data_IF_412447457051
#
_entry.id   IF_412447457051
#
_cell.length_a   1.000
_cell.length_b   1.000
_cell.length_c   1.000
_cell.angle_alpha   90.00
_cell.angle_beta   90.00
_cell.angle_gamma   90.00
#
_symmetry.space_group_name_H-M   'P 1'
#
loop_
_entity.id
_entity.type
_entity.pdbx_description
1 polymer ?
#
# COMPACT_ATOMS: atom_id res chain seq x y z
N UNK A 1 30.73 -24.38 0.30
CA UNK A 1 31.78 -24.56 -1.09
C UNK A 1 31.54 -25.93 -1.42
N UNK A 2 30.48 -27.00 -2.05
CA UNK A 2 30.66 -28.30 -2.56
C UNK A 2 29.31 -27.75 -3.91
N UNK A 3 29.72 -27.52 -5.11
CA UNK A 3 28.71 -27.55 -6.26
C UNK A 3 28.09 -28.86 -6.52
N UNK A 4 26.81 -28.17 -7.52
CA UNK A 4 26.24 -29.72 -7.77
C UNK A 4 26.61 -30.50 -8.74
N UNK A 5 26.49 -31.72 -9.14
CA UNK A 5 26.87 -32.40 -10.29
C UNK A 5 25.64 -33.21 -10.55
N UNK A 6 25.15 -32.67 -12.10
CA UNK A 6 24.46 -33.23 -13.16
C UNK A 6 24.99 -34.55 -13.44
N UNK A 7 24.13 -35.71 -13.81
CA UNK A 7 24.22 -37.04 -14.29
C UNK A 7 22.81 -37.24 -15.52
N UNK A 8 23.09 -37.10 -16.57
CA UNK A 8 21.96 -37.53 -17.33
C UNK A 8 22.46 -38.79 -17.63
N UNK A 9 21.24 -39.47 -17.69
CA UNK A 9 21.11 -40.92 -18.02
C UNK A 9 21.39 -40.95 -19.71
N UNK A 10 21.91 -41.62 -20.45
CA UNK A 10 21.96 -42.04 -21.81
C UNK A 10 21.28 -43.38 -21.90
N UNK A 11 20.12 -43.55 -22.72
CA UNK A 11 19.58 -44.90 -22.94
C UNK A 11 19.70 -44.63 -24.69
N UNK A 12 20.87 -45.66 -24.53
CA UNK A 12 21.11 -45.95 -26.01
C UNK A 12 20.15 -47.57 -25.91
N UNK A 13 18.79 -46.87 -26.97
CA UNK A 13 18.19 -47.88 -27.79
C UNK A 13 18.92 -48.26 -29.34
N UNK A 14 19.51 -48.94 -29.31
CA UNK A 14 20.00 -49.80 -30.77
C UNK A 14 18.87 -50.30 -31.46
N UNK A 15 18.47 -50.04 -32.44
CA UNK A 15 17.77 -50.65 -33.57
C UNK A 15 18.05 -50.82 -34.62
N UNK A 16 18.91 -51.87 -35.21
CA UNK A 16 19.15 -52.10 -36.83
C UNK A 16 18.77 -52.05 -37.85
N UNK A 17 19.59 -51.99 -38.54
CA UNK A 17 19.39 -50.94 -39.93
C UNK A 17 18.88 -51.90 -41.02
N UNK A 18 17.72 -51.80 -41.43
CA UNK A 18 17.57 -52.49 -42.97
C UNK A 18 16.88 -51.15 -43.77
N UNK A 19 17.59 -51.43 -44.92
CA UNK A 19 17.84 -50.39 -46.36
C UNK A 19 16.37 -50.89 -47.01
N UNK A 20 16.38 -49.89 -47.26
CA UNK A 20 15.73 -49.66 -48.65
C UNK A 20 14.08 -49.38 -49.17
N UNK A 21 13.34 -48.70 -49.23
CA UNK A 21 12.91 -48.34 -50.51
C UNK A 21 12.12 -46.89 -50.86
N UNK A 22 12.29 -46.45 -52.08
CA UNK A 22 11.47 -44.93 -52.26
C UNK A 22 9.96 -45.08 -52.28
N UNK A 23 9.12 -44.26 -51.66
CA UNK A 23 8.04 -43.76 -52.62
C UNK A 23 7.06 -44.06 -51.00
N UNK A 24 6.54 -42.62 -50.83
CA UNK A 24 5.19 -42.30 -52.01
C UNK A 24 4.96 -40.64 -51.70
N UNK A 25 4.73 -39.57 -51.95
CA UNK A 25 4.29 -38.52 -52.66
C UNK A 25 2.90 -38.68 -51.57
N UNK A 26 2.44 -38.19 -50.77
CA UNK A 26 1.03 -37.61 -50.27
C UNK A 26 0.81 -36.43 -50.27
N UNK A 27 0.04 -35.78 -51.48
CA UNK A 27 -0.46 -34.47 -51.35
C UNK A 27 -0.76 -33.90 -50.11
N UNK A 28 -0.56 -32.55 -50.10
CA UNK A 28 -0.39 -31.64 -49.22
C UNK A 28 -2.20 -31.33 -49.09
N UNK A 29 -2.87 -31.82 -48.08
CA UNK A 29 -3.80 -32.05 -48.07
C UNK A 29 -4.30 -30.17 -47.60
N UNK A 30 -4.52 -29.15 -48.67
CA UNK A 30 -5.18 -28.29 -48.19
C UNK A 30 -6.09 -28.09 -47.29
N UNK A 31 -5.67 -28.45 -45.99
CA UNK A 31 -6.65 -27.93 -45.01
C UNK A 31 -7.06 -26.81 -44.94
N UNK A 32 -8.20 -26.23 -45.88
CA UNK A 32 -8.69 -25.03 -45.54
C UNK A 32 -9.25 -24.78 -44.42
N UNK A 33 -8.35 -24.81 -43.10
CA UNK A 33 -8.70 -24.42 -42.02
C UNK A 33 -8.75 -23.10 -42.18
N UNK A 34 -10.66 -22.80 -42.24
CA UNK A 34 -10.85 -21.50 -41.93
C UNK A 34 -10.57 -20.93 -40.24
N UNK A 35 -9.45 -20.46 -40.28
CA UNK A 35 -8.99 -19.87 -38.88
C UNK A 35 -10.44 -19.76 -38.01
N UNK A 36 -10.85 -20.78 -37.29
CA UNK A 36 -11.19 -20.34 -36.01
C UNK A 36 -10.61 -18.92 -35.51
N UNK A 37 -10.88 -17.72 -36.19
CA UNK A 37 -10.17 -17.05 -35.66
C UNK A 37 -11.32 -16.68 -34.43
N UNK A 38 -10.66 -17.08 -32.81
CA UNK A 38 -11.20 -16.87 -32.03
C UNK A 38 -11.21 -15.26 -31.38
N UNK A 39 -12.71 -15.12 -30.76
CA UNK A 39 -12.72 -13.67 -30.77
C UNK A 39 -11.36 -12.96 -29.73
N UNK A 40 -10.51 -12.14 -30.77
CA UNK A 40 -9.20 -11.25 -29.54
C UNK A 40 -10.06 -10.89 -28.78
N UNK A 41 -10.52 -11.45 -27.40
CA UNK A 41 -10.73 -10.79 -26.30
C UNK A 41 -9.40 -9.16 -25.76
N UNK A 42 -10.34 -8.26 -26.02
CA UNK A 42 -9.03 -6.93 -25.60
C UNK A 42 -9.53 -7.38 -24.46
N UNK A 43 -8.37 -6.75 -23.58
CA UNK A 43 -8.18 -6.97 -22.20
C UNK A 43 -8.74 -5.65 -21.04
N UNK A 44 -9.64 -5.35 -21.70
CA UNK A 44 -10.57 -3.88 -21.14
C UNK A 44 -10.61 -4.15 -19.86
N UNK A 45 -10.07 -5.37 -18.78
CA UNK A 45 -10.34 -5.89 -17.40
C UNK A 45 -9.70 -5.15 -16.87
N UNK A 46 -8.17 -5.40 -16.94
CA UNK A 46 -7.22 -4.72 -15.97
C UNK A 46 -7.51 -2.72 -16.34
N UNK A 47 -8.13 -2.01 -17.12
CA UNK A 47 -8.07 -0.69 -16.88
C UNK A 47 -8.74 -0.58 -15.92
N UNK A 48 -9.98 -1.40 -16.73
CA UNK A 48 -11.47 -0.97 -15.72
C UNK A 48 -11.55 -0.94 -14.13
N UNK A 49 -10.50 -2.08 -13.69
CA UNK A 49 -9.95 -2.61 -12.48
C UNK A 49 -9.45 -1.68 -11.60
N UNK A 50 -8.07 -1.78 -12.71
CA UNK A 50 -7.00 -0.59 -12.06
C UNK A 50 -7.41 0.81 -11.51
N UNK A 51 -7.97 1.27 -12.67
CA UNK A 51 -9.15 2.85 -12.66
C UNK A 51 -9.69 3.09 -11.52
N UNK A 52 -10.91 2.35 -11.37
CA UNK A 52 -11.72 2.40 -10.49
C UNK A 52 -11.07 2.14 -9.36
N UNK A 53 -10.22 0.92 -9.02
CA UNK A 53 -9.36 0.41 -7.85
C UNK A 53 -8.57 1.89 -7.00
N UNK A 54 -8.15 2.43 -8.07
CA UNK A 54 -7.04 3.63 -7.69
C UNK A 54 -8.10 4.50 -7.66
N UNK A 55 -9.32 4.73 -8.10
CA UNK A 55 -9.90 6.51 -7.58
C UNK A 55 -10.72 5.73 -6.44
N UNK A 56 -11.13 4.42 -5.86
CA UNK A 56 -11.85 4.22 -5.01
C UNK A 56 -10.89 4.16 -3.34
N UNK A 57 -9.38 3.76 -3.91
CA UNK A 57 -8.42 3.62 -2.91
C UNK A 57 -7.93 5.57 -2.69
N UNK A 58 -7.90 6.32 -3.36
CA UNK A 58 -7.54 7.46 -3.10
C UNK A 58 -8.74 8.10 -2.48
N UNK A 59 -10.26 8.10 -2.58
CA UNK A 59 -10.68 8.68 -2.44
C UNK A 59 -11.17 7.79 -0.56
N UNK A 60 -10.91 6.45 -0.63
CA UNK A 60 -11.05 5.79 1.05
C UNK A 60 -9.45 6.99 1.67
N UNK A 61 -8.27 6.94 1.20
CA UNK A 61 -7.30 7.40 1.79
C UNK A 61 -7.63 8.97 1.91
N UNK A 62 -8.43 9.65 1.03
CA UNK A 62 -8.22 11.20 0.90
C UNK A 62 -9.72 10.98 2.33
N UNK A 63 -10.57 10.25 2.40
CA UNK A 63 -11.67 10.59 3.32
C UNK A 63 -11.36 10.38 4.53
N UNK A 64 -10.18 8.94 4.91
CA UNK A 64 -9.47 8.93 5.95
C UNK A 64 -8.70 9.70 6.98
N UNK A 65 -7.74 10.73 5.66
CA UNK A 65 -7.09 11.52 5.99
C UNK A 65 -7.70 12.96 6.89
N UNK A 66 -9.12 13.24 5.38
CA UNK A 66 -10.11 14.19 6.34
C UNK A 66 -10.97 14.11 7.48
N UNK A 67 -11.21 12.69 8.09
CA UNK A 67 -11.34 12.68 9.27
C UNK A 67 -10.31 12.27 10.24
N UNK A 68 -8.68 12.20 10.31
CA UNK A 68 -8.13 12.18 11.20
C UNK A 68 -7.77 13.50 11.55
N UNK A 69 -7.35 14.45 10.81
CA UNK A 69 -7.13 15.77 10.40
C UNK A 69 -8.59 16.73 11.18
N UNK A 70 -9.15 16.46 10.90
CA UNK A 70 -10.51 17.24 11.59
C UNK A 70 -10.81 16.52 13.26
N UNK A 71 -9.98 15.41 13.65
CA UNK A 71 -10.17 14.97 14.90
C UNK A 71 -8.78 15.71 15.61
N UNK A 72 -7.83 15.78 15.00
CA UNK A 72 -6.78 16.46 15.73
C UNK A 72 -6.95 18.08 15.70
N UNK A 73 -7.89 18.97 14.75
CA UNK A 73 -8.07 19.91 15.04
C UNK A 73 -8.86 20.29 16.44
N UNK A 74 -9.57 19.31 16.23
CA UNK A 74 -10.60 19.21 17.79
C UNK A 74 -10.34 19.08 19.18
N UNK A 75 -8.88 18.19 19.36
CA UNK A 75 -8.12 17.71 20.16
C UNK A 75 -7.24 19.59 20.54
N UNK A 76 -6.65 19.89 19.40
CA UNK A 76 -5.93 21.29 19.02
C UNK A 76 -6.88 22.10 20.04
N UNK A 77 -8.19 22.77 19.90
CA UNK A 77 -8.98 23.06 20.25
C UNK A 77 -9.42 23.30 21.37
N UNK A 78 -9.22 22.05 21.96
CA UNK A 78 -9.89 21.56 23.76
C UNK A 78 -8.23 22.36 24.64
N UNK A 79 -7.28 22.20 24.10
CA UNK A 79 -6.25 22.18 24.46
C UNK A 79 -5.93 23.71 24.87
N UNK A 80 -6.68 24.78 23.89
CA UNK A 80 -6.35 25.99 24.00
C UNK A 80 -7.04 26.42 25.12
N UNK A 81 -8.21 26.06 24.78
CA UNK A 81 -9.31 26.25 26.14
C UNK A 81 -8.85 26.12 27.87
N UNK A 82 -8.33 24.41 28.04
CA UNK A 82 -7.50 24.23 29.01
C UNK A 82 -6.18 24.69 29.33
N UNK A 83 -5.83 25.44 28.69
CA UNK A 83 -5.02 26.31 29.15
C UNK A 83 -5.05 27.80 29.41
N UNK A 84 -6.14 28.23 28.94
CA UNK A 84 -6.72 29.65 29.66
C UNK A 84 -7.21 29.20 30.99
N UNK A 85 -7.91 28.55 31.37
CA UNK A 85 -8.57 28.19 32.68
C UNK A 85 -7.12 27.69 33.40
N UNK A 86 -5.92 27.37 33.10
CA UNK A 86 -4.37 27.07 33.68
C UNK A 86 -4.04 28.30 33.87
N UNK A 87 -4.13 29.21 33.10
CA UNK A 87 -3.14 30.57 33.07
C UNK A 87 -4.07 31.15 34.15
N UNK A 88 -5.28 31.45 34.44
CA UNK A 88 -6.28 32.24 34.98
C UNK A 88 -6.33 31.66 36.84
N UNK A 89 -6.14 30.49 36.93
CA UNK A 89 -5.54 29.96 38.15
C UNK A 89 -4.12 30.25 38.45
N UNK A 90 -3.54 30.10 37.81
CA UNK A 90 -1.72 30.90 38.03
C UNK A 90 -1.77 32.25 38.33
N UNK A 91 -2.22 32.97 37.42
CA UNK A 91 -1.99 34.60 38.15
C UNK A 91 -3.02 34.45 39.47
N UNK A 92 -4.27 34.06 39.36
CA UNK A 92 -5.19 34.33 40.82
C UNK A 92 -3.98 34.03 41.88
N UNK A 93 -3.32 32.73 42.43
CA UNK A 93 -2.12 31.92 43.07
C UNK A 93 -1.09 33.30 43.39
N UNK A 94 -0.89 33.95 42.09
CA UNK A 94 0.48 34.63 41.94
C UNK A 94 -0.07 36.13 43.10
N UNK A 95 -1.03 36.58 42.39
CA UNK A 95 -1.95 37.35 42.72
C UNK A 95 -1.83 37.20 44.57
N UNK A 96 -2.40 36.10 45.15
CA UNK A 96 -2.18 36.08 46.32
C UNK A 96 -1.07 35.86 47.04
N UNK A 97 -0.33 35.32 46.59
CA UNK A 97 1.38 35.32 46.77
C UNK A 97 1.89 36.44 46.88
N UNK A 98 2.05 37.58 46.21
CA UNK A 98 2.05 38.82 45.88
C UNK A 98 1.69 39.14 47.06
N UNK A 99 0.16 39.01 47.49
CA UNK A 99 -0.38 40.25 48.84
C UNK A 99 0.01 39.81 50.10
N UNK A 100 0.31 38.33 50.40
CA UNK A 100 0.64 37.99 51.35
C UNK A 100 2.20 38.34 51.52
N UNK A 101 3.01 38.18 51.03
CA UNK A 101 4.02 39.32 50.71
C UNK A 101 4.52 40.84 51.05
N UNK A 102 3.53 41.06 50.45
CA UNK A 102 3.33 42.41 50.94
C UNK A 102 2.95 43.25 52.21
N UNK A 103 1.91 42.00 52.72
CA UNK A 103 1.50 42.28 54.23
C UNK A 103 2.61 41.95 55.33
N UNK A 104 3.13 40.58 54.74
CA UNK A 104 4.32 40.10 56.14
C UNK A 104 6.08 40.93 55.61
N UNK A 105 5.82 41.87 54.93
CA UNK A 105 6.60 42.75 54.73
C UNK A 105 6.67 44.15 55.22
N UNK A 106 5.06 44.32 55.22
CA UNK A 106 4.12 45.31 56.42
C UNK A 106 4.66 45.47 57.10
N UNK A 107 4.15 44.61 57.82
CA UNK A 107 4.09 43.69 59.22
C UNK A 107 5.83 44.04 59.89
N UNK A 108 6.50 43.67 59.08
CA UNK A 108 8.21 43.62 59.39
C UNK A 108 9.09 45.22 59.73
N UNK A 109 8.12 45.84 59.07
CA UNK A 109 8.23 47.45 58.93
C UNK A 109 8.08 47.98 59.88
N UNK A 110 7.19 47.17 60.65
CA UNK A 110 6.67 48.17 61.59
C UNK A 110 7.40 47.64 62.72
#
# INVERSE_FOLDING_TARGET
>A
MASRVLRPAFRAANNNMTAAARGFQTSAVLRQEKPLVAPVRRPVGAFRGGLFGFLLGTATAGAGMYYYVIDEYRVSNQLLTEDIYALQSAVQRIEGYVRTLEDKVAEKKR
#
